data_IF_674234812753
#
_entry.id   IF_674234812753
#
_cell.length_a   1.000
_cell.length_b   1.000
_cell.length_c   1.000
_cell.angle_alpha   90.00
_cell.angle_beta   90.00
_cell.angle_gamma   90.00
#
_symmetry.space_group_name_H-M   'P 1'
#
loop_
_entity.id
_entity.type
_entity.pdbx_description
1 polymer ?
#
# COMPACT_ATOMS: atom_id res chain seq x y z
N UNK A 1 -1.91 -54.96 -29.23
CA UNK A 1 -2.49 -54.92 -27.95
C UNK A 1 -1.20 -53.44 -27.25
N UNK A 2 -1.23 -52.55 -26.68
CA UNK A 2 -0.34 -51.94 -26.06
C UNK A 2 0.04 -51.98 -24.99
N UNK A 3 1.65 -52.39 -25.18
CA UNK A 3 2.77 -53.42 -24.39
C UNK A 3 2.95 -52.09 -23.09
N UNK A 4 2.87 -52.72 -22.31
CA UNK A 4 3.05 -51.94 -20.34
C UNK A 4 4.06 -51.09 -20.34
N UNK A 5 5.46 -51.26 -21.72
CA UNK A 5 6.46 -50.15 -21.50
C UNK A 5 6.08 -49.33 -21.98
N UNK A 6 5.38 -48.89 -23.05
CA UNK A 6 4.89 -48.11 -23.64
C UNK A 6 4.32 -46.73 -22.87
N UNK A 7 3.51 -47.64 -22.21
CA UNK A 7 2.95 -46.75 -21.47
C UNK A 7 3.58 -45.96 -20.37
N UNK A 8 4.46 -46.97 -20.03
CA UNK A 8 6.05 -46.43 -18.58
C UNK A 8 6.37 -45.41 -19.31
N UNK A 9 7.06 -45.68 -20.71
CA UNK A 9 7.75 -44.52 -21.18
C UNK A 9 7.38 -43.47 -21.45
N UNK A 10 5.75 -43.22 -21.91
CA UNK A 10 4.54 -42.14 -22.13
C UNK A 10 4.54 -41.62 -21.36
N UNK A 11 4.33 -42.05 -19.36
CA UNK A 11 4.05 -41.61 -18.27
C UNK A 11 5.83 -40.59 -18.10
N UNK A 12 6.88 -41.50 -18.05
CA UNK A 12 7.65 -40.68 -18.12
C UNK A 12 8.28 -39.54 -18.73
N UNK A 13 7.98 -39.28 -19.86
CA UNK A 13 8.13 -38.24 -20.61
C UNK A 13 6.83 -37.64 -20.79
N UNK A 14 6.13 -37.68 -20.15
CA UNK A 14 5.06 -36.58 -19.60
C UNK A 14 5.17 -35.90 -18.15
N UNK A 15 5.68 -36.48 -17.26
CA UNK A 15 6.40 -36.24 -16.01
C UNK A 15 7.41 -34.90 -16.44
N UNK A 16 8.55 -35.42 -17.08
CA UNK A 16 9.64 -34.60 -17.69
C UNK A 16 9.18 -33.56 -18.29
N UNK A 17 8.63 -34.03 -19.02
CA UNK A 17 7.58 -32.70 -19.71
C UNK A 17 7.01 -31.74 -19.21
N UNK A 18 6.81 -31.77 -17.88
CA UNK A 18 5.33 -31.23 -16.84
C UNK A 18 6.63 -30.49 -16.00
N UNK A 19 7.80 -31.31 -15.49
CA UNK A 19 9.59 -30.52 -14.77
C UNK A 19 9.54 -29.47 -15.63
N UNK A 20 9.83 -29.55 -16.94
CA UNK A 20 10.46 -28.31 -17.53
C UNK A 20 9.69 -27.66 -17.89
N UNK A 21 8.37 -27.42 -18.01
CA UNK A 21 7.21 -26.47 -17.87
C UNK A 21 7.27 -26.07 -16.61
N UNK A 22 8.22 -26.79 -15.41
CA UNK A 22 7.04 -25.68 -13.76
C UNK A 22 8.97 -24.94 -14.54
N UNK A 23 10.06 -25.36 -14.54
CA UNK A 23 11.08 -25.00 -14.32
C UNK A 23 10.72 -23.28 -15.23
N UNK A 24 10.34 -23.88 -16.41
CA UNK A 24 10.55 -22.49 -16.75
C UNK A 24 9.56 -21.52 -16.80
N UNK A 25 8.42 -21.93 -15.75
CA UNK A 25 7.44 -20.82 -15.25
C UNK A 25 7.90 -20.56 -13.80
N UNK A 26 8.61 -21.24 -13.38
CA UNK A 26 9.36 -20.90 -12.21
C UNK A 26 10.61 -19.77 -12.48
N UNK A 27 11.12 -19.44 -13.53
CA UNK A 27 12.11 -19.11 -13.95
C UNK A 27 11.58 -17.34 -14.45
N UNK A 28 10.69 -17.41 -15.11
CA UNK A 28 9.61 -16.48 -15.97
C UNK A 28 8.92 -15.44 -14.03
N UNK A 29 8.90 -16.38 -13.34
CA UNK A 29 7.87 -15.80 -12.76
C UNK A 29 9.29 -15.03 -11.12
N UNK A 30 10.39 -15.63 -11.26
CA UNK A 30 11.22 -15.22 -10.46
C UNK A 30 12.40 -13.87 -11.29
N UNK A 31 12.15 -13.66 -12.84
CA UNK A 31 12.69 -13.02 -13.54
C UNK A 31 11.60 -11.29 -13.71
N UNK A 32 10.39 -11.75 -13.51
CA UNK A 32 9.23 -10.81 -13.44
C UNK A 32 9.14 -10.06 -11.62
N UNK A 33 9.22 -10.83 -10.80
CA UNK A 33 9.70 -10.28 -9.21
C UNK A 33 10.80 -9.51 -9.15
N UNK A 34 11.67 -10.03 -10.02
CA UNK A 34 13.25 -9.47 -10.00
C UNK A 34 12.89 -7.78 -10.38
N UNK A 35 12.26 -7.71 -11.76
CA UNK A 35 11.30 -6.76 -12.16
C UNK A 35 11.00 -5.82 -12.00
N UNK A 36 9.98 -6.23 -11.03
CA UNK A 36 8.78 -5.46 -10.01
C UNK A 36 9.55 -4.72 -8.91
N UNK A 37 10.48 -5.43 -8.08
CA UNK A 37 11.26 -5.32 -7.35
C UNK A 37 12.07 -3.78 -7.42
N UNK A 38 12.07 -4.12 -8.75
CA UNK A 38 13.84 -2.67 -8.70
C UNK A 38 12.73 -1.37 -9.56
N UNK A 39 11.79 -1.50 -10.47
CA UNK A 39 10.80 -0.38 -10.72
C UNK A 39 9.96 0.09 -9.73
N UNK A 40 9.45 -0.64 -8.70
CA UNK A 40 9.30 -0.93 -6.85
C UNK A 40 10.32 0.40 -6.15
N UNK A 41 11.55 0.02 -6.48
CA UNK A 41 12.49 0.41 -5.49
C UNK A 41 12.69 1.79 -5.81
N UNK A 42 12.70 1.69 -7.61
CA UNK A 42 12.81 3.49 -8.09
C UNK A 42 11.95 4.23 -8.23
N UNK A 43 10.73 3.86 -8.03
CA UNK A 43 9.12 4.77 -7.77
C UNK A 43 9.22 4.92 -6.44
N UNK A 44 9.83 4.14 -5.47
CA UNK A 44 9.96 4.76 -4.02
C UNK A 44 10.56 5.65 -3.74
N UNK A 45 12.08 6.17 -4.38
CA UNK A 45 13.12 6.62 -4.66
C UNK A 45 12.72 7.84 -4.77
N UNK A 46 11.77 8.08 -6.01
CA UNK A 46 11.55 8.68 -7.25
C UNK A 46 10.48 9.73 -6.25
N UNK A 47 9.57 9.04 -5.90
CA UNK A 47 8.35 9.87 -4.85
C UNK A 47 9.11 10.49 -3.82
N UNK A 48 9.51 9.42 -2.89
CA UNK A 48 10.12 9.97 -1.81
C UNK A 48 11.22 11.35 -1.86
N UNK A 49 12.06 11.31 -3.38
CA UNK A 49 12.80 13.11 -2.98
C UNK A 49 11.99 14.11 -2.62
N UNK A 50 10.38 13.95 -3.42
CA UNK A 50 9.29 15.35 -3.52
C UNK A 50 8.32 15.14 -2.25
N UNK A 51 8.24 14.11 -1.11
CA UNK A 51 7.54 13.36 -0.34
C UNK A 51 7.66 14.71 1.07
N UNK A 52 7.37 14.97 1.12
CA UNK A 52 7.26 16.09 2.25
C UNK A 52 6.98 15.55 3.77
N UNK A 53 7.61 15.23 4.68
CA UNK A 53 7.16 14.52 6.22
C UNK A 53 6.18 15.06 6.57
N UNK A 54 4.75 14.59 7.21
CA UNK A 54 3.57 14.82 7.81
C UNK A 54 4.12 15.95 9.03
N UNK A 55 3.24 17.06 9.41
CA UNK A 55 3.82 17.63 10.62
C UNK A 55 3.22 16.53 11.91
N UNK A 56 3.94 16.38 12.59
CA UNK A 56 3.80 15.41 13.57
C UNK A 56 3.04 15.93 15.33
N UNK A 57 2.24 15.94 15.49
CA UNK A 57 1.40 16.72 16.66
C UNK A 57 1.74 15.58 18.02
N UNK A 58 2.15 16.56 19.15
CA UNK A 58 1.76 15.74 20.12
C UNK A 58 0.23 16.01 21.30
N UNK A 59 0.67 15.02 22.32
CA UNK A 59 -0.72 15.20 23.49
C UNK A 59 -0.64 17.08 23.89
N UNK A 60 -1.50 17.34 23.84
CA UNK A 60 -1.63 19.05 24.37
C UNK A 60 -1.64 19.53 23.19
N UNK A 61 -1.16 19.25 22.23
CA UNK A 61 -1.06 20.68 20.52
C UNK A 61 -2.47 20.92 20.78
N UNK A 62 -2.62 22.17 20.22
CA UNK A 62 -4.14 22.76 19.80
C UNK A 62 -4.22 22.80 18.32
N UNK A 63 -4.79 22.51 17.75
CA UNK A 63 -4.98 22.33 16.38
C UNK A 63 -6.14 22.42 15.93
N UNK A 64 -6.23 22.67 14.31
CA UNK A 64 -7.83 23.42 13.97
C UNK A 64 -8.12 22.39 12.74
N UNK A 65 -9.31 21.42 12.75
CA UNK A 65 -9.68 20.64 11.93
C UNK A 65 -10.17 21.64 10.44
N UNK A 66 -9.41 21.21 9.20
CA UNK A 66 -10.01 21.59 8.12
C UNK A 66 -11.29 21.05 7.83
N UNK A 67 -12.36 22.14 7.38
CA UNK A 67 -13.65 21.47 7.14
C UNK A 67 -13.54 20.92 5.46
N UNK A 68 -14.09 19.41 5.28
CA UNK A 68 -14.23 18.76 3.99
C UNK A 68 -14.99 18.54 3.19
N UNK A 69 -16.09 19.22 4.09
CA UNK A 69 -17.71 19.22 3.36
C UNK A 69 -17.80 20.51 2.17
N UNK A 70 -17.71 20.13 1.34
CA UNK A 70 -17.86 20.75 0.08
C UNK A 70 -19.51 21.08 -0.56
N UNK A 71 -20.20 22.39 -0.73
CA UNK A 71 -21.26 22.88 -0.81
C UNK A 71 -21.41 24.68 -1.14
N UNK A 72 -22.86 24.79 -1.83
CA UNK A 72 -22.98 26.04 -2.01
C UNK A 72 -22.82 26.80 -0.66
N UNK A 73 -22.82 28.25 -1.14
CA UNK A 73 -22.97 29.10 -0.15
C UNK A 73 -21.69 28.76 1.25
N UNK A 74 -20.84 28.70 0.79
CA UNK A 74 -19.32 28.13 1.50
C UNK A 74 -18.52 29.12 1.36
N UNK A 75 -18.05 29.82 0.98
CA UNK A 75 -17.12 31.09 -0.16
C UNK A 75 -16.69 31.65 1.04
N UNK A 76 -17.48 32.32 2.06
CA UNK A 76 -17.80 33.41 2.92
C UNK A 76 -17.39 32.38 4.57
N UNK A 77 -17.42 31.44 4.61
CA UNK A 77 -17.43 30.48 5.68
C UNK A 77 -16.06 30.29 6.26
N UNK A 78 -15.64 29.88 7.45
CA UNK A 78 -14.53 29.53 8.13
C UNK A 78 -13.98 28.12 7.38
N UNK A 79 -12.50 28.46 6.60
CA UNK A 79 -12.36 27.37 6.05
C UNK A 79 -11.77 25.92 6.96
N UNK A 80 -11.31 26.20 8.45
CA UNK A 80 -11.10 25.69 9.59
C UNK A 80 -11.98 25.98 10.95
N UNK A 81 -12.33 24.67 11.20
CA UNK A 81 -13.08 24.45 12.20
C UNK A 81 -12.22 24.90 13.96
N UNK A 82 -12.75 25.05 14.55
CA UNK A 82 -12.27 25.73 15.89
C UNK A 82 -11.04 25.07 16.65
N UNK A 83 -10.82 25.28 17.65
CA UNK A 83 -9.50 25.23 18.34
C UNK A 83 -9.99 23.83 18.85
N UNK A 84 -8.53 22.60 18.38
CA UNK A 84 -9.42 21.23 19.07
C UNK A 84 -7.76 21.22 19.76
N UNK A 85 -7.45 20.66 20.68
CA UNK A 85 -6.66 19.84 21.72
C UNK A 85 -6.11 18.45 21.57
N UNK A 86 -5.42 17.75 21.16
CA UNK A 86 -5.02 16.74 20.58
C UNK A 86 -4.64 15.93 22.30
N UNK A 87 -6.15 14.31 22.34
CA UNK A 87 -6.05 13.99 23.72
C UNK A 87 -5.07 12.88 23.45
N UNK A 88 -4.72 12.25 22.08
CA UNK A 88 -4.23 11.23 21.68
C UNK A 88 -3.61 10.84 20.80
N UNK A 89 -2.29 10.28 20.60
CA UNK A 89 -1.24 10.17 19.31
C UNK A 89 -1.57 8.76 18.85
N UNK A 90 -2.24 8.32 18.09
CA UNK A 90 -2.13 7.26 17.01
C UNK A 90 -1.56 6.83 15.81
N UNK A 91 -1.32 5.41 15.57
CA UNK A 91 0.03 5.10 14.32
C UNK A 91 -0.83 5.84 13.35
N UNK A 92 0.28 5.84 12.32
CA UNK A 92 -0.05 6.55 11.05
C UNK A 92 -0.56 7.98 10.94
N UNK A 93 -0.36 8.96 11.68
CA UNK A 93 -0.32 10.35 11.57
C UNK A 93 -1.85 10.44 11.61
N UNK A 94 -2.34 9.57 12.91
CA UNK A 94 -3.78 9.51 12.97
C UNK A 94 -3.98 10.31 14.73
N UNK A 95 -4.57 11.60 14.89
CA UNK A 95 -4.87 11.95 16.47
C UNK A 95 -6.69 11.61 16.50
N UNK A 96 -6.63 11.78 18.07
CA UNK A 96 -7.69 11.85 18.57
C UNK A 96 -8.13 13.49 19.09
N UNK A 97 -8.79 14.04 19.32
CA UNK A 97 -8.53 15.47 19.99
C UNK A 97 -10.12 15.93 19.77
N UNK A 98 -10.05 16.73 20.89
CA UNK A 98 -11.77 17.31 21.83
C UNK A 98 -10.99 18.87 21.61
N UNK A 99 -12.61 19.75 21.00
CA UNK A 99 -12.75 20.74 21.35
C UNK A 99 -12.79 21.42 22.72
N UNK A 100 -12.09 22.57 22.39
CA UNK A 100 -11.46 23.63 23.58
C UNK A 100 -12.13 24.62 23.56
N UNK A 101 -12.95 24.63 25.04
CA UNK A 101 -14.33 25.86 25.07
C UNK A 101 -15.30 25.44 25.17
N UNK A 102 -15.93 24.40 24.88
CA UNK A 102 -17.27 23.47 25.24
C UNK A 102 -17.46 23.80 27.06
N UNK A 103 -17.93 24.84 27.77
CA UNK A 103 -18.55 24.46 28.72
C UNK A 103 -19.91 24.95 29.04
#
# INVERSE_FOLDING_TARGET
MRNKEDIRIRDLLLEEMAEELQEQREFLRNDAKKNIETIQSENRKTYNKRRKIAPMYKEGDLVAIQRTQFGTGLKLRPKFLGPYKITKVNSRDRYEVEKVGHY
#
